data_IF_214548166455
#
_entry.id   IF_214548166455
#
_cell.length_a   1.000
_cell.length_b   1.000
_cell.length_c   1.000
_cell.angle_alpha   90.00
_cell.angle_beta   90.00
_cell.angle_gamma   90.00
#
_symmetry.space_group_name_H-M   'P 1'
#
loop_
_entity.id
_entity.type
_entity.pdbx_description
1 polymer ?
#
# COMPACT_ATOMS: atom_id res chain seq x y z
N UNK A 1 -35.82 -18.42 29.91
CA UNK A 1 -34.18 -18.95 29.26
C UNK A 1 -32.71 -18.16 30.08
N UNK A 2 -32.34 -18.89 30.74
CA UNK A 2 -31.29 -18.16 31.57
C UNK A 2 -30.36 -17.98 30.39
N UNK A 3 -30.19 -16.50 30.71
CA UNK A 3 -28.66 -15.84 29.66
C UNK A 3 -27.54 -16.16 30.31
N UNK A 4 -26.71 -16.88 29.87
CA UNK A 4 -25.16 -16.93 29.97
C UNK A 4 -24.70 -15.29 30.26
N UNK A 5 -23.35 -15.34 30.98
CA UNK A 5 -23.11 -14.08 31.13
C UNK A 5 -22.37 -13.74 29.71
N UNK A 6 -22.56 -12.77 28.98
CA UNK A 6 -22.18 -12.39 27.38
C UNK A 6 -21.43 -11.26 27.29
N UNK A 7 -20.22 -11.38 26.93
CA UNK A 7 -19.58 -9.78 26.69
C UNK A 7 -20.26 -8.59 25.88
N UNK A 8 -20.08 -8.22 26.51
CA UNK A 8 -20.43 -6.60 25.66
C UNK A 8 -19.66 -5.39 25.40
N UNK A 9 -19.68 -4.81 24.31
CA UNK A 9 -18.67 -3.43 24.10
C UNK A 9 -19.50 -2.26 24.91
N UNK A 10 -18.64 -1.80 25.70
CA UNK A 10 -19.41 -1.02 26.76
C UNK A 10 -18.77 0.60 26.42
N UNK A 11 -19.86 1.77 26.51
CA UNK A 11 -19.53 3.39 25.98
C UNK A 11 -19.76 3.89 27.48
N UNK A 12 -19.12 4.40 28.31
CA UNK A 12 -19.23 5.32 29.11
C UNK A 12 -19.06 6.67 28.90
N UNK A 13 -20.15 8.01 28.79
CA UNK A 13 -20.08 9.05 28.50
C UNK A 13 -20.55 9.67 29.80
N UNK A 14 -20.30 11.17 30.04
CA UNK A 14 -20.43 12.10 30.81
C UNK A 14 -21.94 11.93 31.35
N UNK A 15 -22.44 11.44 30.49
CA UNK A 15 -24.27 11.39 30.81
C UNK A 15 -25.07 10.04 30.56
N UNK A 16 -24.57 8.99 30.30
CA UNK A 16 -24.94 7.70 29.60
C UNK A 16 -23.91 6.71 29.84
N UNK A 17 -24.37 5.10 30.10
CA UNK A 17 -23.82 4.24 30.11
C UNK A 17 -24.16 3.16 28.66
N UNK A 18 -23.68 3.17 27.66
CA UNK A 18 -24.20 2.48 26.75
C UNK A 18 -23.47 1.34 25.91
N UNK A 19 -24.56 -0.12 25.68
CA UNK A 19 -23.29 -1.09 25.25
C UNK A 19 -23.88 -1.31 24.00
N UNK A 20 -22.88 -2.62 23.23
CA UNK A 20 -23.17 -2.84 21.79
C UNK A 20 -22.79 -4.50 21.94
N UNK A 21 -23.18 -4.90 20.58
CA UNK A 21 -22.72 -6.30 20.50
C UNK A 21 -21.80 -6.29 20.61
N UNK A 22 -20.41 -5.56 20.05
CA UNK A 22 -19.23 -5.66 19.53
C UNK A 22 -18.98 -4.50 19.27
N UNK A 23 -17.28 -4.36 19.13
CA UNK A 23 -16.43 -3.01 19.49
C UNK A 23 -16.79 -2.29 17.93
N UNK A 24 -17.49 -2.49 17.16
CA UNK A 24 -17.85 -2.16 15.69
C UNK A 24 -18.84 -1.18 16.12
N UNK A 25 -19.80 -1.06 17.21
CA UNK A 25 -20.19 0.20 17.22
C UNK A 25 -21.63 0.55 16.84
N UNK A 26 -21.82 -1.11 15.70
CA UNK A 26 -23.08 -0.93 14.88
C UNK A 26 -24.65 -1.30 15.52
N UNK A 27 -24.21 -2.20 16.59
CA UNK A 27 -25.83 -2.71 17.14
C UNK A 27 -26.14 -2.09 18.34
N UNK A 28 -26.34 -1.02 18.66
CA UNK A 28 -26.73 -0.47 20.00
C UNK A 28 -27.78 -1.26 20.80
N UNK A 29 -27.44 -1.98 21.54
CA UNK A 29 -27.99 -2.92 22.87
C UNK A 29 -29.31 -2.26 23.33
N UNK A 30 -28.49 -1.19 24.12
CA UNK A 30 -29.16 -0.31 25.54
C UNK A 30 -28.83 0.90 26.06
N UNK A 31 -28.94 2.18 25.89
CA UNK A 31 -28.39 3.15 26.83
C UNK A 31 -28.67 3.23 28.14
N UNK A 32 -28.18 3.48 28.73
CA UNK A 32 -28.52 3.37 30.80
C UNK A 32 -28.51 4.71 30.92
N UNK A 33 -29.14 6.38 31.23
CA UNK A 33 -28.79 7.37 31.98
C UNK A 33 -28.38 7.20 33.10
N UNK A 34 -27.28 7.53 33.36
CA UNK A 34 -26.58 7.68 34.71
C UNK A 34 -27.55 8.68 35.82
N UNK A 35 -28.21 9.10 35.86
CA UNK A 35 -29.08 9.35 36.70
C UNK A 35 -29.47 8.74 37.84
N UNK A 36 -29.44 8.65 39.14
CA UNK A 36 -29.71 8.65 40.19
C UNK A 36 -28.97 7.06 40.74
N UNK A 37 -28.17 6.56 39.44
CA UNK A 37 -27.00 5.50 39.81
C UNK A 37 -26.16 5.59 40.59
N UNK A 38 -25.89 4.58 41.53
CA UNK A 38 -24.93 3.66 42.66
C UNK A 38 -24.28 2.98 42.09
N UNK A 39 -23.24 2.86 42.38
CA UNK A 39 -22.12 1.50 42.31
C UNK A 39 -22.16 1.11 43.73
N UNK A 40 -21.98 -0.20 43.65
CA UNK A 40 -22.01 -1.15 44.49
C UNK A 40 -21.20 -2.80 44.24
N UNK A 41 -20.26 -2.87 45.70
CA UNK A 41 -19.45 -4.11 45.25
C UNK A 41 -19.77 -5.27 45.58
N UNK A 42 -19.82 -6.12 44.38
CA UNK A 42 -20.83 -7.58 44.66
C UNK A 42 -20.01 -8.18 45.26
N UNK A 43 -20.37 -8.98 46.71
CA UNK A 43 -19.34 -10.15 47.35
C UNK A 43 -19.08 -11.07 46.24
N UNK A 44 -17.74 -12.11 46.19
CA UNK A 44 -16.99 -13.00 45.52
C UNK A 44 -17.68 -13.98 45.91
N UNK A 45 -18.71 -15.06 44.92
CA UNK A 45 -18.96 -16.14 45.54
C UNK A 45 -18.34 -16.79 45.05
N UNK A 46 -18.44 -18.00 45.66
CA UNK A 46 -17.08 -18.44 46.70
C UNK A 46 -16.54 -19.94 45.93
N UNK A 47 -16.73 -19.43 44.41
CA UNK A 47 -16.33 -20.19 43.33
C UNK A 47 -15.89 -19.14 42.17
N UNK A 48 -16.22 -18.19 42.08
CA UNK A 48 -15.85 -16.77 40.94
C UNK A 48 -14.47 -16.19 41.23
N UNK A 49 -13.61 -16.15 39.96
CA UNK A 49 -12.52 -15.59 39.59
C UNK A 49 -12.42 -14.25 39.30
N UNK A 50 -13.85 -13.85 38.89
CA UNK A 50 -13.82 -12.34 38.36
C UNK A 50 -14.34 -11.38 38.96
N UNK A 51 -13.65 -10.28 38.65
CA UNK A 51 -13.76 -9.03 39.82
C UNK A 51 -15.31 -8.39 39.17
N UNK A 52 -16.14 -8.41 40.13
CA UNK A 52 -17.49 -7.88 39.59
C UNK A 52 -17.69 -6.84 40.33
N UNK A 53 -18.90 -5.59 40.10
CA UNK A 53 -19.30 -4.30 40.50
C UNK A 53 -20.84 -4.45 39.89
N UNK A 54 -21.59 -3.69 40.61
CA UNK A 54 -23.11 -3.58 40.59
C UNK A 54 -23.27 -2.03 40.14
N UNK A 55 -23.90 -1.85 38.81
CA UNK A 55 -24.96 -0.75 39.01
C UNK A 55 -25.93 -0.59 39.46
N UNK A 56 -26.72 0.08 40.35
CA UNK A 56 -28.20 0.52 40.83
C UNK A 56 -28.71 1.70 40.55
N UNK A 57 -30.27 1.61 41.18
CA UNK A 57 -31.10 3.06 40.98
C UNK A 57 -31.45 3.07 42.31
N UNK A 58 -31.11 4.35 42.59
CA UNK A 58 -30.97 4.72 44.43
C UNK A 58 -32.87 4.67 44.19
N UNK A 59 -33.58 5.05 43.47
CA UNK A 59 -34.97 5.10 43.46
C UNK A 59 -35.80 3.57 43.25
N UNK A 60 -35.16 2.32 43.33
CA UNK A 60 -35.50 1.17 43.47
C UNK A 60 -36.05 0.50 41.96
N UNK A 61 -36.06 1.58 40.93
CA UNK A 61 -36.32 1.21 39.46
C UNK A 61 -35.59 0.67 38.84
N UNK A 62 -35.84 -0.46 37.94
CA UNK A 62 -35.14 -1.68 37.36
C UNK A 62 -34.16 -0.75 36.10
N UNK A 63 -32.73 -0.93 36.48
CA UNK A 63 -31.98 -0.47 35.91
C UNK A 63 -31.79 -1.08 34.42
N UNK A 64 -32.33 -2.81 33.69
CA UNK A 64 -32.22 -2.54 32.61
C UNK A 64 -33.26 -3.79 32.57
N UNK A 65 -34.45 -3.85 31.87
CA UNK A 65 -35.44 -4.67 31.76
C UNK A 65 -36.18 -5.03 33.06
N UNK A 66 -36.39 -6.20 33.53
CA UNK A 66 -36.90 -6.60 34.89
C UNK A 66 -35.25 -6.53 35.93
N UNK A 67 -34.42 -6.22 35.33
CA UNK A 67 -33.44 -6.32 36.40
C UNK A 67 -32.94 -5.06 37.38
N UNK A 68 -33.06 -5.18 38.36
CA UNK A 68 -32.78 -4.13 39.68
C UNK A 68 -31.36 -3.50 39.55
N UNK A 69 -30.34 -4.08 39.33
CA UNK A 69 -28.94 -4.20 38.84
C UNK A 69 -28.37 -4.57 37.67
N UNK A 70 -27.31 -3.77 37.21
CA UNK A 70 -26.43 -4.37 36.31
C UNK A 70 -25.18 -4.63 37.10
N UNK A 71 -24.94 -5.94 37.00
CA UNK A 71 -23.82 -6.64 37.31
C UNK A 71 -22.56 -6.36 36.35
N UNK A 72 -21.33 -5.88 35.95
CA UNK A 72 -20.16 -5.59 35.48
C UNK A 72 -19.05 -6.62 35.98
N UNK A 73 -18.64 -7.27 35.13
CA UNK A 73 -17.47 -8.06 35.54
C UNK A 73 -16.23 -7.97 34.41
N UNK A 74 -15.22 -7.55 35.44
CA UNK A 74 -14.07 -7.79 34.65
C UNK A 74 -12.58 -8.70 34.89
N UNK A 75 -11.59 -8.66 33.92
CA UNK A 75 -10.63 -9.29 34.27
C UNK A 75 -9.70 -9.08 35.35
N UNK A 76 -9.73 -7.71 35.78
CA UNK A 76 -8.23 -7.58 37.30
C UNK A 76 -9.04 -6.47 37.82
N UNK A 77 -8.72 -6.42 38.81
CA UNK A 77 -8.99 -5.52 40.19
C UNK A 77 -8.64 -4.28 39.49
N UNK A 78 -7.86 -3.69 38.89
CA UNK A 78 -7.32 -2.58 38.46
C UNK A 78 -8.55 -2.26 37.15
N UNK A 79 -9.00 -3.12 36.59
CA UNK A 79 -10.15 -3.12 35.60
C UNK A 79 -11.37 -2.37 36.33
N UNK A 80 -11.61 -2.61 37.17
CA UNK A 80 -12.68 -2.22 38.38
C UNK A 80 -12.35 -1.00 38.77
N UNK A 81 -11.25 -0.77 39.39
CA UNK A 81 -10.93 0.52 39.99
C UNK A 81 -10.63 1.55 39.06
N UNK A 82 -10.66 1.23 37.50
CA UNK A 82 -10.60 2.15 36.36
C UNK A 82 -11.59 2.74 35.88
N UNK A 83 -12.77 1.44 35.96
CA UNK A 83 -14.16 1.56 35.94
C UNK A 83 -14.85 2.34 36.32
N UNK A 84 -14.92 2.05 37.96
CA UNK A 84 -15.26 3.04 39.34
C UNK A 84 -14.88 4.83 39.05
N UNK A 85 -13.34 4.75 38.83
CA UNK A 85 -13.02 6.17 38.80
C UNK A 85 -13.42 6.48 37.48
N UNK A 86 -13.84 6.33 36.47
CA UNK A 86 -14.51 6.80 35.06
C UNK A 86 -15.81 6.71 35.36
N UNK A 87 -16.66 6.03 36.44
CA UNK A 87 -18.10 6.55 36.98
C UNK A 87 -18.08 7.43 37.92
N UNK A 88 -17.03 7.22 38.50
CA UNK A 88 -17.01 8.42 39.88
C UNK A 88 -16.91 9.78 39.04
N UNK A 89 -16.28 10.40 37.76
CA UNK A 89 -15.95 11.11 36.98
C UNK A 89 -17.22 11.29 36.31
N UNK A 90 -18.27 10.63 35.93
CA UNK A 90 -19.38 10.56 35.49
C UNK A 90 -20.68 11.03 36.12
N UNK A 91 -19.93 11.39 37.09
CA UNK A 91 -21.09 11.76 38.60
C UNK A 91 -22.04 10.37 39.18
N UNK A 92 -21.71 9.50 39.03
CA UNK A 92 -21.82 8.06 39.50
C UNK A 92 -21.13 7.65 40.88
N UNK A 93 -21.91 7.74 42.26
CA UNK A 93 -21.42 7.70 43.40
C UNK A 93 -21.48 6.28 44.34
N UNK A 94 -19.95 5.79 44.48
CA UNK A 94 -20.48 4.46 45.31
C UNK A 94 -21.12 3.96 46.70
N UNK A 95 -21.88 3.53 46.59
CA UNK A 95 -22.59 3.52 47.73
C UNK A 95 -22.13 3.12 49.16
N UNK A 96 -22.33 4.45 49.74
CA UNK A 96 -21.82 4.51 51.06
C UNK A 96 -22.48 3.67 52.24
N UNK A 97 -23.15 3.08 52.31
CA UNK A 97 -24.28 2.56 53.31
C UNK A 97 -23.44 1.03 53.63
N UNK A 98 -21.90 0.88 53.12
CA UNK A 98 -21.36 -0.45 53.47
C UNK A 98 -20.22 0.39 53.71
N UNK A 99 -19.73 1.49 54.00
CA UNK A 99 -18.64 1.56 54.90
C UNK A 99 -18.65 2.91 56.12
N UNK A 100 -19.24 2.63 56.71
CA UNK A 100 -19.43 3.13 57.79
C UNK A 100 -17.69 3.02 58.82
N UNK A 101 -16.36 2.52 58.54
CA UNK A 101 -15.19 2.77 59.31
C UNK A 101 -14.05 2.92 58.76
N UNK A 102 -13.92 3.48 57.38
CA UNK A 102 -12.71 3.41 57.10
C UNK A 102 -12.85 5.42 56.51
N UNK A 103 -12.76 6.38 58.52
CA UNK A 103 -12.32 7.49 58.22
C UNK A 103 -10.63 7.71 58.34
N UNK A 104 -9.68 7.35 56.98
CA UNK A 104 -8.51 8.10 57.17
C UNK A 104 -7.79 7.70 55.75
N UNK A 105 -7.79 8.45 55.08
CA UNK A 105 -6.63 8.25 53.21
C UNK A 105 -7.30 8.80 52.53
N UNK A 106 -5.87 10.06 52.57
CA UNK A 106 -5.29 10.37 51.67
C UNK A 106 -6.55 11.65 50.62
N UNK A 107 -7.23 12.19 50.95
CA UNK A 107 -7.64 13.74 50.48
C UNK A 107 -6.57 14.76 50.11
N UNK A 108 -5.07 14.54 50.47
CA UNK A 108 -3.93 15.52 50.28
C UNK A 108 -2.83 14.82 49.16
N UNK A 109 -3.13 15.31 48.15
CA UNK A 109 -1.66 15.31 47.25
C UNK A 109 -2.32 15.75 45.72
N UNK A 110 -3.29 15.93 45.25
CA UNK A 110 -4.15 16.22 43.62
C UNK A 110 -4.92 17.37 43.63
N UNK A 111 -4.63 19.21 44.41
CA UNK A 111 -4.98 19.93 44.12
C UNK A 111 -3.55 20.36 43.11
N UNK A 112 -4.13 19.67 41.63
CA UNK A 112 -3.90 20.40 41.04
C UNK A 112 -4.58 21.31 40.20
N UNK A 113 -4.33 22.84 40.29
CA UNK A 113 -5.19 23.65 39.51
C UNK A 113 -5.84 23.62 38.26
N UNK A 114 -7.63 23.49 38.33
CA UNK A 114 -8.19 23.04 37.42
C UNK A 114 -8.05 23.97 36.43
N UNK A 115 -7.54 24.90 36.38
CA UNK A 115 -7.55 25.99 35.42
C UNK A 115 -6.20 26.22 34.75
N UNK A 116 -4.89 25.07 35.71
CA UNK A 116 -3.79 25.26 34.85
C UNK A 116 -3.89 23.97 33.60
N UNK A 117 -4.93 22.76 34.10
CA UNK A 117 -4.43 21.40 33.62
C UNK A 117 -5.75 21.90 32.16
N UNK A 118 -6.78 22.95 32.44
CA UNK A 118 -7.71 23.41 31.20
C UNK A 118 -6.52 24.28 30.13
N UNK A 119 -5.87 25.23 30.97
CA UNK A 119 -4.62 25.61 29.95
C UNK A 119 -3.91 25.09 29.34
N UNK A 120 -3.40 24.01 29.73
CA UNK A 120 -2.25 23.02 29.50
C UNK A 120 -2.90 22.09 28.53
N UNK A 121 -3.80 21.41 28.31
CA UNK A 121 -4.81 21.13 27.50
C UNK A 121 -4.85 22.00 26.32
N UNK A 122 -5.07 23.49 26.44
CA UNK A 122 -5.78 24.23 25.32
C UNK A 122 -4.07 24.34 24.88
N UNK A 123 -2.91 24.80 25.03
CA UNK A 123 -2.12 24.77 24.47
C UNK A 123 -1.17 23.48 23.42
N UNK A 124 -1.67 22.91 24.30
CA UNK A 124 -1.22 21.15 23.43
C UNK A 124 -2.02 21.23 22.70
N UNK A 125 -3.61 21.04 22.38
CA UNK A 125 -4.10 21.26 21.23
C UNK A 125 -3.78 22.41 20.14
N UNK A 126 -3.51 23.35 20.44
CA UNK A 126 -2.85 24.35 19.47
C UNK A 126 -1.51 24.12 19.11
N UNK A 127 -0.51 23.53 19.68
CA UNK A 127 0.23 23.13 19.34
C UNK A 127 0.51 22.00 18.45
N UNK A 128 -0.20 20.64 18.66
CA UNK A 128 -0.32 19.38 18.06
C UNK A 128 -1.12 19.91 16.53
N UNK A 129 -1.92 20.91 16.67
CA UNK A 129 -2.71 21.71 15.14
C UNK A 129 -1.42 22.28 14.25
N UNK A 130 -0.82 23.26 15.44
CA UNK A 130 0.64 24.15 14.36
C UNK A 130 1.46 22.97 13.61
N UNK A 131 1.61 22.26 14.57
CA UNK A 131 2.83 20.73 14.36
C UNK A 131 2.28 20.26 12.96
N UNK A 132 1.25 19.69 13.38
CA UNK A 132 0.59 19.14 12.08
C UNK A 132 0.21 19.49 10.40
N UNK A 133 0.11 21.38 10.61
CA UNK A 133 0.20 22.33 9.27
C UNK A 133 1.59 22.28 8.99
N UNK A 134 2.70 22.29 9.74
CA UNK A 134 4.50 22.49 9.47
C UNK A 134 4.20 21.04 8.84
N UNK A 135 3.63 19.62 9.41
CA UNK A 135 4.58 18.54 8.34
C UNK A 135 3.67 18.04 7.71
N UNK A 136 2.81 18.94 7.46
CA UNK A 136 1.36 19.28 5.75
C UNK A 136 2.79 20.18 5.04
N UNK A 137 3.10 21.32 5.35
CA UNK A 137 3.89 21.73 4.57
C UNK A 137 5.38 21.00 4.17
N UNK A 138 6.07 20.40 5.25
CA UNK A 138 7.23 19.74 4.80
C UNK A 138 7.19 18.77 4.00
N UNK A 139 6.06 17.55 4.23
CA UNK A 139 5.84 16.74 3.34
C UNK A 139 5.38 17.25 1.64
N UNK A 140 4.95 18.81 1.60
CA UNK A 140 4.33 18.83 0.23
C UNK A 140 5.80 19.87 -0.20
N UNK A 141 6.75 20.68 0.96
CA UNK A 141 7.54 21.06 -0.23
C UNK A 141 8.98 20.98 -0.76
N UNK A 142 9.09 19.35 0.63
CA UNK A 142 10.91 19.09 0.31
C UNK A 142 10.37 18.11 -0.97
N UNK A 143 9.65 17.41 -1.64
CA UNK A 143 9.83 16.62 -2.87
C UNK A 143 9.79 17.75 -3.50
N UNK A 144 9.17 18.33 -3.76
CA UNK A 144 9.88 19.80 -4.60
C UNK A 144 10.65 20.39 -4.84
N UNK A 145 11.07 21.06 -3.74
CA UNK A 145 12.13 21.31 -3.77
C UNK A 145 13.57 20.31 -4.24
N UNK A 146 13.41 19.12 -3.63
CA UNK A 146 14.50 17.86 -4.52
C UNK A 146 14.35 17.88 -6.11
N UNK A 147 13.01 18.11 -6.57
CA UNK A 147 12.42 17.74 -7.80
C UNK A 147 13.31 18.86 -8.65
N UNK A 148 13.47 20.41 -8.26
CA UNK A 148 13.55 21.06 -8.91
C UNK A 148 15.39 21.64 -8.95
N UNK A 149 16.05 21.48 -7.70
CA UNK A 149 16.93 21.69 -7.12
C UNK A 149 17.87 20.77 -7.91
N UNK A 150 17.39 18.97 -7.48
CA UNK A 150 18.82 18.18 -7.93
C UNK A 150 18.38 17.64 -9.13
N UNK A 151 17.15 16.98 -9.25
CA UNK A 151 16.60 16.25 -10.70
C UNK A 151 16.07 16.86 -11.61
N UNK A 152 15.67 18.21 -11.80
CA UNK A 152 15.59 18.80 -12.82
C UNK A 152 17.03 19.66 -13.23
N UNK A 153 17.78 20.12 -12.74
CA UNK A 153 19.15 20.53 -12.58
C UNK A 153 19.65 19.51 -13.41
N UNK A 154 20.09 17.71 -12.70
CA UNK A 154 20.96 17.11 -13.38
C UNK A 154 20.47 16.66 -14.65
N UNK A 155 18.72 16.75 -15.00
CA UNK A 155 18.51 16.36 -16.19
C UNK A 155 19.04 17.30 -16.70
N UNK A 156 18.62 18.76 -17.15
CA UNK A 156 19.41 19.56 -17.41
C UNK A 156 20.72 19.54 -18.09
N UNK A 157 21.55 19.32 -17.30
CA UNK A 157 22.80 18.96 -16.91
C UNK A 157 23.93 18.56 -18.00
N UNK A 158 22.63 17.17 -18.08
CA UNK A 158 22.83 15.97 -18.87
C UNK A 158 22.74 16.30 -20.38
N UNK A 159 21.32 17.10 -20.69
CA UNK A 159 20.77 17.59 -21.85
C UNK A 159 21.64 18.73 -22.23
N UNK A 160 22.27 19.51 -21.80
CA UNK A 160 23.02 20.76 -22.27
C UNK A 160 24.18 21.03 -22.24
N UNK A 161 25.29 20.17 -21.17
CA UNK A 161 26.47 20.77 -20.84
C UNK A 161 26.91 19.83 -20.79
N UNK A 162 26.90 18.18 -20.51
CA UNK A 162 27.53 17.33 -20.52
C UNK A 162 28.22 16.30 -21.31
N UNK A 163 27.69 17.06 -23.31
CA UNK A 163 28.30 16.58 -24.11
C UNK A 163 29.48 17.59 -24.13
N UNK A 164 28.91 18.45 -24.21
CA UNK A 164 30.28 20.17 -23.92
C UNK A 164 31.70 19.49 -23.48
N UNK A 165 31.00 19.04 -22.22
CA UNK A 165 32.56 18.86 -21.15
C UNK A 165 33.25 17.44 -21.27
N UNK A 166 32.48 16.39 -22.10
CA UNK A 166 32.93 15.50 -22.51
C UNK A 166 33.83 15.51 -23.73
N UNK A 167 33.29 16.53 -24.46
CA UNK A 167 34.62 17.20 -25.40
C UNK A 167 35.06 17.92 -25.16
N UNK A 168 35.52 18.75 -23.79
CA UNK A 168 36.68 19.37 -23.54
C UNK A 168 37.66 18.62 -23.17
N UNK A 169 37.20 16.99 -22.67
CA UNK A 169 38.22 16.46 -22.17
C UNK A 169 39.28 16.37 -23.19
N UNK A 170 40.55 16.46 -22.80
CA UNK A 170 41.67 16.71 -24.09
C UNK A 170 42.16 14.70 -24.53
N UNK A 171 41.33 14.13 -23.98
CA UNK A 171 42.02 12.85 -24.75
C UNK A 171 40.43 11.89 -24.96
N UNK A 172 39.78 12.60 -26.04
CA UNK A 172 39.12 12.19 -26.69
C UNK A 172 39.16 10.28 -27.38
N UNK A 173 40.20 10.20 -27.80
CA UNK A 173 40.81 8.94 -28.58
C UNK A 173 40.40 7.77 -27.59
N UNK A 174 41.35 8.14 -26.07
CA UNK A 174 41.23 7.02 -25.10
C UNK A 174 39.73 7.36 -24.57
N UNK A 175 39.07 8.15 -24.30
CA UNK A 175 37.42 8.32 -24.24
C UNK A 175 36.78 7.15 -24.82
N UNK A 176 37.23 7.26 -26.28
CA UNK A 176 36.35 6.23 -27.16
C UNK A 176 36.81 4.62 -27.14
N UNK A 177 38.00 4.83 -26.67
CA UNK A 177 38.53 3.37 -27.11
C UNK A 177 37.48 2.28 -26.92
N UNK A 178 37.70 1.44 -27.59
CA UNK A 178 37.36 -0.02 -27.67
C UNK A 178 37.82 -0.70 -26.85
N UNK A 179 36.81 -1.69 -26.78
CA UNK A 179 37.03 -2.68 -25.20
C UNK A 179 37.50 -3.76 -26.05
N UNK A 180 38.69 -4.33 -25.13
CA UNK A 180 39.05 -6.12 -25.91
C UNK A 180 38.06 -6.81 -26.44
N UNK A 181 36.98 -6.68 -25.90
CA UNK A 181 35.92 -7.75 -26.12
C UNK A 181 34.82 -7.85 -27.12
N UNK A 182 34.85 -6.19 -27.45
CA UNK A 182 34.14 -5.80 -28.75
C UNK A 182 35.28 -5.97 -29.71
N UNK A 183 36.49 -5.65 -29.41
CA UNK A 183 37.49 -5.86 -30.55
C UNK A 183 37.52 -7.07 -31.19
N UNK A 184 37.25 -8.02 -30.31
CA UNK A 184 37.62 -9.46 -30.26
C UNK A 184 36.15 -9.97 -31.46
N UNK A 185 35.39 -9.84 -30.55
CA UNK A 185 33.94 -9.97 -31.45
C UNK A 185 33.67 -9.33 -32.68
N UNK A 186 34.35 -8.34 -32.93
CA UNK A 186 34.40 -7.15 -34.29
C UNK A 186 35.02 -8.69 -35.60
N UNK A 187 36.70 -8.83 -34.65
CA UNK A 187 37.64 -9.43 -35.90
C UNK A 187 36.71 -11.20 -35.64
N UNK A 188 36.11 -11.49 -35.02
CA UNK A 188 35.56 -13.00 -35.34
C UNK A 188 34.47 -12.56 -36.50
N UNK A 189 33.86 -11.63 -35.88
CA UNK A 189 32.43 -11.62 -37.20
C UNK A 189 33.10 -10.70 -38.89
N UNK A 190 34.34 -10.46 -38.41
CA UNK A 190 34.78 -10.06 -39.70
C UNK A 190 35.56 -11.52 -40.49
N UNK A 191 36.23 -12.19 -39.54
CA UNK A 191 36.54 -13.92 -39.79
C UNK A 191 35.35 -14.50 -40.81
N UNK A 192 34.24 -14.75 -39.78
CA UNK A 192 33.02 -15.25 -40.09
C UNK A 192 32.61 -14.83 -41.58
N UNK A 193 32.37 -13.69 -41.75
CA UNK A 193 31.44 -13.04 -42.75
C UNK A 193 32.70 -13.74 -43.98
N UNK A 194 34.19 -13.11 -44.31
CA UNK A 194 34.99 -13.87 -44.84
C UNK A 194 35.27 -15.60 -45.33
N UNK A 195 34.81 -15.98 -44.59
CA UNK A 195 34.59 -17.13 -44.36
C UNK A 195 33.69 -17.63 -45.70
N UNK A 196 32.36 -17.19 -44.97
CA UNK A 196 31.15 -17.09 -45.67
C UNK A 196 30.87 -16.62 -47.14
N UNK A 197 31.59 -15.41 -47.47
CA UNK A 197 32.10 -15.03 -48.84
C UNK A 197 33.13 -15.37 -49.81
N UNK A 198 33.95 -16.65 -48.99
CA UNK A 198 34.81 -17.55 -49.84
C UNK A 198 34.05 -19.07 -49.84
N UNK A 199 32.97 -19.19 -49.01
CA UNK A 199 31.94 -20.51 -49.34
C UNK A 199 30.83 -20.26 -50.36
N UNK A 200 30.24 -18.76 -50.71
CA UNK A 200 29.57 -18.69 -51.55
C UNK A 200 30.44 -18.64 -52.90
N UNK A 201 31.55 -18.31 -53.04
CA UNK A 201 32.39 -18.25 -54.29
C UNK A 201 32.71 -19.72 -54.87
N UNK A 202 33.11 -20.13 -53.70
CA UNK A 202 33.12 -21.50 -54.29
C UNK A 202 31.86 -22.84 -54.71
N UNK A 203 30.66 -22.00 -53.86
CA UNK A 203 29.32 -22.34 -54.95
C UNK A 203 29.25 -22.25 -55.73
N UNK A 204 29.56 -20.96 -56.16
CA UNK A 204 29.09 -20.02 -57.84
C UNK A 204 30.52 -20.69 -58.56
N UNK A 205 31.39 -21.10 -58.26
CA UNK A 205 32.01 -22.05 -58.78
C UNK A 205 31.47 -23.64 -59.70
N UNK A 206 31.53 -24.31 -58.71
CA UNK A 206 30.77 -25.50 -58.33
C UNK A 206 29.63 -25.65 -59.37
N UNK A 207 28.45 -24.94 -59.49
CA UNK A 207 27.54 -24.60 -59.82
C UNK A 207 27.79 -24.33 -61.58
N UNK A 208 28.72 -23.68 -62.10
CA UNK A 208 29.08 -23.16 -63.19
C UNK A 208 30.15 -23.83 -63.88
N UNK A 209 31.08 -24.80 -62.90
CA UNK A 209 32.22 -25.40 -63.63
C UNK A 209 31.74 -27.07 -63.66
N UNK A 210 30.37 -27.45 -63.21
CA UNK A 210 30.03 -28.89 -63.04
C UNK A 210 28.58 -29.54 -64.18
N UNK A 211 29.16 -29.99 -65.11
CA UNK A 211 27.95 -30.66 -65.95
C UNK A 211 27.07 -31.94 -65.39
N UNK A 212 25.75 -31.57 -64.73
CA UNK A 212 25.10 -32.57 -64.43
C UNK A 212 24.57 -33.76 -65.81
N UNK A 213 25.44 -34.70 -65.67
CA UNK A 213 25.31 -35.78 -66.16
C UNK A 213 23.42 -36.45 -66.55
N UNK A 214 22.58 -36.79 -67.19
CA UNK A 214 21.25 -37.71 -67.04
C UNK A 214 22.24 -38.96 -66.52
N UNK A 215 21.12 -39.56 -65.42
CA UNK A 215 21.24 -41.23 -64.89
C UNK A 215 21.19 -41.77 -66.44
N UNK A 216 21.98 -42.77 -66.15
CA UNK A 216 21.70 -43.41 -67.87
C UNK A 216 20.26 -44.51 -67.07
N UNK A 217 19.49 -44.43 -68.66
CA UNK A 217 18.38 -45.74 -68.03
C UNK A 217 18.25 -46.51 -67.11
N UNK A 218 17.18 -47.15 -66.29
CA UNK A 218 17.38 -48.19 -65.81
C UNK A 218 17.87 -49.58 -66.76
N UNK A 219 18.95 -49.99 -66.52
CA UNK A 219 18.87 -51.12 -67.21
C UNK A 219 18.04 -52.60 -66.71
N UNK A 220 17.57 -53.32 -67.66
CA UNK A 220 16.50 -54.91 -67.55
C UNK A 220 17.40 -55.63 -66.99
N UNK A 221 17.51 -55.81 -65.99
CA UNK A 221 18.28 -57.28 -65.39
C UNK A 221 17.65 -58.44 -65.10
N UNK A 222 16.44 -58.20 -66.24
CA UNK A 222 15.92 -59.73 -66.89
C UNK A 222 16.36 -60.84 -66.90
N UNK A 223 18.24 -60.74 -67.12
CA UNK A 223 18.55 -62.00 -67.66
C UNK A 223 19.66 -62.55 -66.60
N UNK A 224 19.82 -62.26 -65.43
CA UNK A 224 20.41 -62.39 -64.33
C UNK A 224 19.69 -63.70 -63.35
N UNK A 225 18.53 -63.79 -63.31
CA UNK A 225 17.41 -64.48 -63.00
C UNK A 225 17.35 -66.22 -63.52
N UNK A 226 17.90 -66.23 -64.13
CA UNK A 226 17.77 -67.58 -64.71
C UNK A 226 19.18 -68.55 -64.66
N UNK A 227 20.21 -68.66 -63.87
CA UNK A 227 21.09 -69.37 -63.40
C UNK A 227 21.46 -69.63 -61.79
N UNK A 228 20.28 -70.09 -61.49
CA UNK A 228 20.18 -71.22 -60.45
C UNK A 228 21.20 -71.12 -58.96
N UNK A 229 20.09 -71.38 -58.09
CA UNK A 229 20.73 -72.24 -57.23
C UNK A 229 21.49 -71.70 -56.16
N UNK A 230 21.11 -71.58 -54.89
CA UNK A 230 21.55 -71.39 -53.91
C UNK A 230 21.90 -72.15 -53.30
N UNK A 231 23.08 -72.86 -52.55
CA UNK A 231 23.15 -73.38 -50.68
C UNK A 231 22.71 -72.49 -49.74
N UNK A 232 22.61 -73.34 -48.38
CA UNK A 232 21.88 -72.73 -47.36
C UNK A 232 23.10 -72.32 -46.19
N UNK A 233 22.91 -72.00 -44.96
CA UNK A 233 23.69 -71.56 -44.24
C UNK A 233 23.88 -72.32 -43.10
N UNK A 234 24.95 -72.08 -42.26
CA UNK A 234 25.42 -72.57 -40.90
C UNK A 234 26.71 -71.60 -40.73
N UNK A 235 26.78 -72.50 -38.73
CA UNK A 235 26.58 -71.27 -38.02
C UNK A 235 27.89 -70.45 -37.11
N UNK A 236 27.20 -69.75 -36.60
CA UNK A 236 28.21 -69.13 -35.14
C UNK A 236 29.42 -69.53 -34.70
N UNK A 237 29.84 -68.50 -34.70
CA UNK A 237 30.84 -67.82 -33.50
C UNK A 237 31.60 -66.48 -33.42
N UNK A 238 31.21 -65.68 -32.12
CA UNK A 238 31.75 -64.71 -31.36
C UNK A 238 30.89 -63.92 -30.41
N UNK A 239 31.97 -63.55 -29.38
CA UNK A 239 30.92 -63.00 -28.16
C UNK A 239 32.43 -62.27 -28.10
N UNK A 240 32.09 -61.14 -27.87
CA UNK A 240 32.60 -59.97 -26.99
C UNK A 240 34.00 -59.24 -27.38
N UNK A 241 34.15 -57.61 -27.19
CA UNK A 241 35.09 -56.79 -26.02
C UNK A 241 33.89 -55.61 -26.18
N UNK A 242 33.58 -55.05 -24.59
CA UNK A 242 34.18 -54.40 -24.43
C UNK A 242 34.41 -52.79 -24.62
N UNK A 243 33.99 -51.32 -24.55
CA UNK A 243 34.30 -51.23 -22.94
C UNK A 243 32.96 -49.75 -23.11
N UNK A 244 32.74 -48.97 -21.85
CA UNK A 244 32.64 -47.79 -21.78
C UNK A 244 31.55 -47.40 -22.10
N UNK A 245 30.60 -46.44 -20.98
CA UNK A 245 29.29 -45.28 -21.28
C UNK A 245 30.07 -43.50 -21.56
N UNK A 246 29.19 -42.40 -21.56
CA UNK A 246 27.63 -42.79 -20.84
C UNK A 246 27.07 -41.77 -21.46
N UNK A 247 25.82 -42.11 -20.89
CA UNK A 247 24.50 -41.32 -20.89
C UNK A 247 24.22 -40.28 -21.65
N UNK A 248 22.99 -40.01 -22.41
CA UNK A 248 21.90 -38.83 -23.22
C UNK A 248 20.57 -39.45 -23.05
N UNK A 249 19.77 -38.53 -21.89
CA UNK A 249 18.26 -38.17 -21.71
C UNK A 249 17.03 -38.87 -22.18
N UNK A 250 16.18 -39.25 -22.13
CA UNK A 250 14.87 -39.91 -22.60
C UNK A 250 14.22 -38.79 -23.45
N UNK A 251 13.72 -38.58 -25.05
CA UNK A 251 12.87 -38.50 -25.54
C UNK A 251 11.10 -38.86 -24.91
N UNK A 252 10.96 -37.40 -24.69
CA UNK A 252 9.04 -37.39 -24.56
C UNK A 252 8.43 -36.27 -24.84
N UNK A 253 7.55 -35.72 -25.32
CA UNK A 253 7.09 -34.48 -25.33
C UNK A 253 6.33 -33.79 -26.87
N UNK A 254 6.04 -34.17 -27.47
CA UNK A 254 5.24 -33.52 -28.68
C UNK A 254 4.46 -32.73 -28.28
N UNK A 255 4.92 -31.50 -28.39
CA UNK A 255 3.27 -30.48 -28.50
C UNK A 255 3.68 -29.48 -28.75
N UNK A 256 2.79 -28.81 -29.58
CA UNK A 256 2.85 -27.44 -30.29
C UNK A 256 3.28 -26.07 -29.98
N UNK A 257 4.01 -25.38 -30.76
CA UNK A 257 4.82 -24.03 -30.13
C UNK A 257 3.28 -23.47 -30.04
N UNK A 258 3.53 -21.97 -29.50
CA UNK A 258 2.60 -20.69 -29.98
C UNK A 258 3.04 -19.81 -30.72
N UNK A 259 2.27 -19.36 -32.02
CA UNK A 259 2.81 -18.86 -32.89
C UNK A 259 2.96 -17.32 -32.71
N UNK A 260 4.55 -16.34 -33.03
CA UNK A 260 4.40 -15.23 -32.89
C UNK A 260 3.77 -14.38 -34.28
N UNK A 261 3.19 -13.57 -33.92
CA UNK A 261 2.59 -12.58 -34.55
C UNK A 261 3.41 -11.32 -35.07
N UNK A 262 4.04 -11.41 -36.32
CA UNK A 262 5.15 -10.32 -37.02
C UNK A 262 3.72 -8.22 -36.92
N UNK A 263 3.86 -7.33 -37.01
CA UNK A 263 3.69 -6.69 -36.34
C UNK A 263 2.97 -5.59 -38.04
N UNK A 264 1.63 -5.63 -38.18
CA UNK A 264 1.13 -5.19 -39.64
C UNK A 264 -0.36 -3.47 -38.47
N UNK A 265 -0.53 -3.10 -39.34
CA UNK A 265 -0.23 -1.06 -38.60
C UNK A 265 -2.12 -0.76 -38.36
N UNK A 266 -2.84 -1.79 -37.27
CA UNK A 266 -3.66 -0.79 -36.86
C UNK A 266 -3.65 -1.47 -35.84
N UNK A 267 -3.14 -0.10 -34.90
CA UNK A 267 -3.67 0.32 -33.19
C UNK A 267 -4.85 1.34 -32.74
N UNK A 268 -5.99 -0.19 -32.44
CA UNK A 268 -6.79 0.81 -31.81
C UNK A 268 -6.77 0.63 -29.98
N UNK A 269 -6.57 2.02 -29.83
CA UNK A 269 -6.44 2.45 -28.09
C UNK A 269 -7.87 2.57 -27.85
N UNK A 270 -8.01 1.80 -26.04
CA UNK A 270 -9.39 2.99 -25.60
C UNK A 270 -9.62 4.60 -25.55
N UNK A 271 -10.84 5.15 -25.59
CA UNK A 271 -10.55 6.29 -25.66
C UNK A 271 -10.13 6.88 -24.21
N UNK A 272 -9.31 8.06 -24.44
CA UNK A 272 -9.33 8.85 -23.27
C UNK A 272 -10.03 10.65 -23.19
N UNK A 273 -10.23 10.84 -21.60
CA UNK A 273 -11.07 11.60 -21.63
C UNK A 273 -10.63 13.13 -22.39
N UNK A 274 -11.42 13.67 -22.83
CA UNK A 274 -11.50 15.48 -23.53
C UNK A 274 -9.72 16.62 -22.88
N UNK A 275 -9.30 16.33 -24.06
CA UNK A 275 -8.64 17.47 -23.86
C UNK A 275 -8.79 19.12 -24.56
N UNK A 276 -9.15 19.90 -23.55
CA UNK A 276 -8.90 21.57 -23.97
C UNK A 276 -8.28 21.67 -25.12
N UNK A 277 -8.58 22.39 -26.12
CA UNK A 277 -7.34 22.98 -27.28
C UNK A 277 -6.76 23.67 -27.49
N UNK A 278 -5.56 23.85 -28.65
CA UNK A 278 -4.45 24.65 -27.89
C UNK A 278 -4.57 26.18 -27.97
N UNK A 279 -4.02 26.83 -27.19
CA UNK A 279 -3.76 27.99 -26.88
C UNK A 279 -2.81 28.75 -27.79
N UNK A 280 -3.43 30.17 -27.90
CA UNK A 280 -2.66 31.30 -29.08
C UNK A 280 -1.06 30.82 -28.64
N UNK A 281 -0.04 31.97 -29.35
CA UNK A 281 1.31 32.36 -28.47
C UNK A 281 1.62 33.85 -27.99
N UNK A 282 2.48 33.73 -26.72
CA UNK A 282 2.35 34.50 -26.17
C UNK A 282 3.09 35.54 -27.05
N UNK A 283 3.15 37.22 -26.66
CA UNK A 283 4.23 38.13 -27.36
C UNK A 283 5.43 38.17 -26.69
N UNK A 284 6.60 37.73 -27.64
CA UNK A 284 8.02 38.10 -27.05
C UNK A 284 7.94 40.09 -26.46
N UNK A 285 8.72 39.68 -25.12
CA UNK A 285 9.10 41.56 -24.78
C UNK A 285 10.34 41.25 -24.16
N UNK A 286 11.35 42.09 -24.51
CA UNK A 286 12.60 41.95 -24.10
C UNK A 286 12.28 43.46 -24.04
N UNK A 287 12.44 44.26 -22.42
CA UNK A 287 12.71 45.54 -21.78
C UNK A 287 12.56 45.80 -20.36
N UNK A 288 13.59 45.47 -19.79
CA UNK A 288 14.43 46.87 -18.72
C UNK A 288 12.53 47.42 -18.20
N UNK A 289 12.79 47.19 -16.82
CA UNK A 289 12.32 48.42 -15.65
C UNK A 289 11.15 49.19 -15.76
N UNK A 290 10.03 48.71 -14.48
CA UNK A 290 9.28 49.45 -13.81
C UNK A 290 7.72 48.60 -13.80
N UNK A 291 7.25 49.23 -12.14
CA UNK A 291 6.72 48.93 -11.36
C UNK A 291 5.89 47.12 -10.61
N UNK A 292 5.71 47.47 -9.49
CA UNK A 292 4.69 46.00 -9.82
C UNK A 292 3.52 46.11 -10.03
N UNK A 293 2.78 44.78 -10.35
CA UNK A 293 1.25 44.61 -10.91
C UNK A 293 0.10 45.13 -9.27
N UNK A 294 -0.80 46.04 -9.78
CA UNK A 294 -1.62 46.19 -9.11
C UNK A 294 -2.87 45.15 -8.85
N UNK A 295 -3.11 44.71 -7.89
CA UNK A 295 -3.95 43.39 -7.37
C UNK A 295 -5.72 44.01 -8.00
N UNK A 296 -6.27 43.36 -8.82
CA UNK A 296 -7.90 44.01 -9.01
C UNK A 296 -8.35 43.69 -7.76
N UNK A 297 -9.61 44.89 -8.00
CA UNK A 297 -10.45 45.29 -6.82
C UNK A 297 -11.42 43.92 -6.82
N UNK A 298 -11.73 43.74 -5.29
CA UNK A 298 -12.69 42.77 -4.67
C UNK A 298 -13.84 43.26 -4.69
N UNK A 299 -14.87 42.96 -5.48
CA UNK A 299 -16.04 43.37 -5.06
C UNK A 299 -16.49 43.21 -3.58
N UNK A 300 -16.91 44.53 -2.92
CA UNK A 300 -17.37 44.41 -1.54
C UNK A 300 -18.46 43.79 -0.99
N UNK A 301 -18.35 42.39 -0.27
CA UNK A 301 -19.80 41.30 -0.08
C UNK A 301 -19.78 42.21 1.19
N UNK A 302 -20.98 42.90 1.94
CA UNK A 302 -21.24 42.75 2.80
C UNK A 302 -21.70 41.81 3.58
N UNK A 303 -21.51 41.58 4.82
CA UNK A 303 -21.27 40.66 5.80
C UNK A 303 -23.10 40.45 6.54
N UNK A 304 -23.18 39.08 6.41
CA UNK A 304 -24.94 38.63 6.92
C UNK A 304 -25.27 39.02 8.05
N UNK A 305 -26.25 39.59 7.79
CA UNK A 305 -27.49 40.01 8.66
C UNK A 305 -27.67 39.45 9.97
N UNK A 306 -26.62 39.42 11.29
CA UNK A 306 -27.73 38.75 12.26
C UNK A 306 -28.53 39.47 12.94
N UNK A 307 -29.74 38.52 12.75
CA UNK A 307 -31.53 39.05 13.68
C UNK A 307 -31.34 39.31 14.94
N UNK A 308 -30.86 40.13 15.70
CA UNK A 308 -30.82 40.74 17.13
C UNK A 308 -32.12 40.45 17.56
N UNK A 309 -32.11 39.19 18.82
CA UNK A 309 -33.01 38.81 19.36
C UNK A 309 -33.39 39.45 20.78
N UNK A 310 -34.78 40.16 20.83
CA UNK A 310 -34.81 40.84 22.22
C UNK A 310 -34.24 40.15 23.63
N UNK A 311 -33.86 40.65 24.59
CA UNK A 311 -33.78 39.93 26.07
C UNK A 311 -35.28 39.80 26.64
N UNK A 312 -34.61 38.44 27.10
CA UNK A 312 -36.50 38.36 28.01
C UNK A 312 -36.87 39.49 29.37
N UNK A 313 -38.32 39.25 29.00
CA UNK A 313 -38.36 40.11 30.12
C UNK A 313 -38.57 39.84 31.68
N UNK A 314 -37.78 41.24 32.59
CA UNK A 314 -37.87 40.78 34.03
C UNK A 314 -39.02 40.75 34.48
N UNK A 315 -39.64 39.57 35.44
CA UNK A 315 -40.76 39.54 36.08
C UNK A 315 -40.81 41.15 37.38
N UNK A 316 -41.69 41.51 37.02
CA UNK A 316 -42.11 42.94 38.11
C UNK A 316 -42.68 42.15 39.56
N UNK A 317 -41.36 42.76 40.52
CA UNK A 317 -42.31 42.73 42.03
C UNK A 317 -43.58 43.00 42.41
N UNK A 318 -44.26 42.26 42.89
CA UNK A 318 -45.76 42.75 43.34
C UNK A 318 -45.19 43.56 44.89
N UNK A 319 -46.13 44.46 44.90
CA UNK A 319 -46.54 45.48 45.56
C UNK A 319 -47.71 44.83 47.16
#
# INVERSE_FOLDING_TARGET
MKGGSKGYWFVLTAESLSWYKDDEEKEKKYMLPLDNLKVRDVEKGFMSSKHIFALFNTEQRNVYKDYRFLELACDSQEDVDSWKASLLRAGVYPDKSLNENDENGQAENFSMDPQLERQVETIRNLVDSYMSIINKCIRDLIPKTIMHLMINNVKDFINSELLAQLYSSEDQNTLMEESAEQAQRRDEMLRMYQALKEALVIIGDINTATVSTPAPPPVDDSWLQHSRRSPPPSPTTQRRPTLNAPLTRPTSGRGPAPAIPSPGPHSGAPPVPFRPGPLPPFPNSNDSFGTPPQVPSRPTRAPPSVPRRPPPAVPGRPS
#
